data_IF_558011059758
#
_entry.id   IF_558011059758
#
_cell.length_a   1.000
_cell.length_b   1.000
_cell.length_c   1.000
_cell.angle_alpha   90.00
_cell.angle_beta   90.00
_cell.angle_gamma   90.00
#
_symmetry.space_group_name_H-M   'P 1'
#
loop_
_entity.id
_entity.type
_entity.pdbx_description
1 polymer ?
#
# COMPACT_ATOMS: atom_id res chain seq x y z
N UNK A 1 -77.84 9.30 2.81
CA UNK A 1 -77.69 9.37 1.16
C UNK A 1 -75.80 9.84 1.10
N UNK A 2 -75.57 8.89 0.38
CA UNK A 2 -74.16 9.55 -0.18
C UNK A 2 -72.97 9.34 0.63
N UNK A 3 -72.37 8.04 0.94
CA UNK A 3 -71.63 8.08 1.09
C UNK A 3 -70.28 6.49 0.19
N UNK A 4 -70.58 6.63 -1.02
CA UNK A 4 -70.71 5.77 -2.00
C UNK A 4 -69.83 5.91 -3.19
N UNK A 5 -69.82 6.95 -3.53
CA UNK A 5 -68.98 7.90 -4.48
C UNK A 5 -67.32 8.07 -4.51
N UNK A 6 -66.79 7.92 -3.41
CA UNK A 6 -65.54 8.65 -3.20
C UNK A 6 -64.43 7.40 -3.08
N UNK A 7 -65.27 5.91 -3.59
CA UNK A 7 -64.57 5.06 -2.95
C UNK A 7 -63.70 4.55 -4.51
N UNK A 8 -64.65 4.74 -5.38
CA UNK A 8 -63.86 4.01 -6.86
C UNK A 8 -63.17 5.38 -7.69
N UNK A 9 -62.78 6.18 -7.36
CA UNK A 9 -61.88 7.24 -7.88
C UNK A 9 -60.59 7.24 -7.46
N UNK A 10 -60.65 6.47 -6.24
CA UNK A 10 -59.32 6.13 -5.81
C UNK A 10 -58.73 4.92 -5.97
N UNK A 11 -59.20 4.01 -6.59
CA UNK A 11 -58.78 2.99 -7.19
C UNK A 11 -58.66 3.00 -8.08
N UNK A 12 -59.16 3.44 -8.94
CA UNK A 12 -58.98 3.44 -10.66
C UNK A 12 -57.30 4.51 -10.86
N UNK A 13 -57.40 5.46 -10.18
CA UNK A 13 -55.80 6.58 -10.01
C UNK A 13 -54.72 5.48 -9.51
N UNK A 14 -55.16 4.73 -8.55
CA UNK A 14 -54.07 3.68 -8.30
C UNK A 14 -53.61 2.67 -9.34
N UNK A 15 -54.51 2.24 -9.78
CA UNK A 15 -54.38 0.88 -11.02
C UNK A 15 -53.59 1.98 -12.32
N UNK A 16 -54.09 2.79 -12.60
CA UNK A 16 -53.41 3.19 -13.43
C UNK A 16 -51.68 3.51 -13.10
N UNK A 17 -51.83 4.07 -12.19
CA UNK A 17 -50.00 4.35 -11.59
C UNK A 17 -48.85 3.22 -11.48
N UNK A 18 -49.77 2.17 -10.95
CA UNK A 18 -49.15 0.79 -11.08
C UNK A 18 -48.77 -0.05 -12.26
N UNK A 19 -49.92 0.14 -13.34
CA UNK A 19 -49.35 0.17 -14.81
C UNK A 19 -48.51 0.60 -15.56
N UNK A 20 -48.20 2.33 -15.39
CA UNK A 20 -47.26 2.89 -15.86
C UNK A 20 -46.13 2.82 -14.91
N UNK A 21 -45.83 2.31 -14.30
CA UNK A 21 -44.81 2.13 -13.55
C UNK A 21 -44.18 0.62 -14.18
N UNK A 22 -44.49 -0.03 -14.11
CA UNK A 22 -44.71 -1.73 -14.87
C UNK A 22 -44.12 -1.07 -16.44
N UNK A 23 -44.69 -0.36 -17.17
CA UNK A 23 -44.70 -0.29 -18.29
C UNK A 23 -43.27 0.28 -18.66
N UNK A 24 -42.88 1.38 -17.66
CA UNK A 24 -41.92 2.32 -17.62
C UNK A 24 -40.22 1.04 -17.24
N UNK A 25 -40.44 0.35 -16.38
CA UNK A 25 -40.03 -0.38 -15.97
C UNK A 25 -39.71 -1.48 -16.95
N UNK A 26 -40.76 -1.88 -17.75
CA UNK A 26 -40.29 -2.90 -19.09
C UNK A 26 -39.74 -2.32 -20.13
N UNK A 27 -39.69 -1.03 -20.34
CA UNK A 27 -39.34 -0.22 -21.87
C UNK A 27 -37.84 0.00 -20.97
N UNK A 28 -37.20 -0.07 -19.81
CA UNK A 28 -35.58 0.46 -19.49
C UNK A 28 -35.08 -0.74 -19.34
N UNK A 29 -35.71 -2.03 -19.15
CA UNK A 29 -34.64 -3.28 -19.12
C UNK A 29 -34.05 -3.67 -20.23
N UNK A 30 -34.63 -3.47 -21.41
CA UNK A 30 -33.39 -3.67 -22.84
C UNK A 30 -32.55 -2.54 -22.61
N UNK A 31 -32.82 -1.66 -22.64
CA UNK A 31 -31.84 -0.53 -22.17
C UNK A 31 -30.54 -0.26 -21.69
N UNK A 32 -30.25 -1.38 -20.28
CA UNK A 32 -29.87 -1.36 -19.01
C UNK A 32 -28.67 -2.79 -19.79
N UNK A 33 -29.82 -4.16 -20.24
CA UNK A 33 -28.97 -5.24 -20.46
C UNK A 33 -28.12 -5.18 -21.82
N UNK A 34 -28.44 -3.88 -22.60
CA UNK A 34 -27.76 -3.91 -24.02
C UNK A 34 -26.32 -3.06 -23.31
N UNK A 35 -26.36 -2.03 -22.54
CA UNK A 35 -25.17 -1.73 -21.50
C UNK A 35 -24.29 -2.73 -20.89
N UNK A 36 -24.93 -3.38 -20.11
CA UNK A 36 -23.88 -4.40 -19.82
C UNK A 36 -23.66 -5.62 -20.27
N UNK A 37 -24.53 -6.07 -21.32
CA UNK A 37 -23.56 -6.80 -22.91
C UNK A 37 -22.46 -6.18 -23.78
N UNK A 38 -22.73 -4.68 -23.60
CA UNK A 38 -21.51 -3.99 -24.79
C UNK A 38 -19.95 -3.94 -23.78
N UNK A 39 -20.36 -3.80 -22.70
CA UNK A 39 -19.47 -3.43 -21.59
C UNK A 39 -18.53 -4.94 -21.49
N UNK A 40 -19.07 -6.14 -21.32
CA UNK A 40 -18.87 -7.48 -21.55
C UNK A 40 -18.21 -7.81 -22.71
N UNK A 41 -18.85 -7.81 -23.58
CA UNK A 41 -18.12 -7.79 -24.99
C UNK A 41 -16.61 -7.78 -25.52
N UNK A 42 -15.62 -7.26 -24.79
CA UNK A 42 -14.43 -6.94 -24.89
C UNK A 42 -13.95 -7.88 -23.90
N UNK A 43 -14.38 -8.64 -22.42
CA UNK A 43 -13.91 -9.30 -21.91
C UNK A 43 -14.62 -10.91 -22.85
N UNK A 44 -15.83 -11.11 -23.30
CA UNK A 44 -15.69 -12.52 -24.10
C UNK A 44 -14.77 -12.57 -25.10
N UNK A 45 -14.44 -11.54 -25.82
CA UNK A 45 -13.63 -11.73 -26.97
C UNK A 45 -12.26 -12.06 -26.16
N UNK A 46 -11.85 -11.24 -25.07
CA UNK A 46 -10.64 -11.72 -24.44
C UNK A 46 -10.47 -13.09 -23.85
N UNK A 47 -11.51 -13.95 -23.39
CA UNK A 47 -11.04 -14.69 -22.93
C UNK A 47 -11.57 -16.00 -23.88
N UNK A 48 -12.47 -15.80 -24.93
CA UNK A 48 -12.19 -16.70 -26.26
C UNK A 48 -10.57 -16.75 -26.99
N UNK A 49 -10.19 -15.26 -27.60
CA UNK A 49 -9.06 -14.96 -28.03
C UNK A 49 -7.38 -15.15 -26.99
N UNK A 50 -7.26 -15.10 -25.75
CA UNK A 50 -6.62 -15.37 -25.36
C UNK A 50 -6.01 -16.67 -24.38
N UNK A 51 -6.99 -17.43 -24.48
CA UNK A 51 -7.02 -19.08 -24.07
C UNK A 51 -5.80 -19.85 -25.08
N UNK A 52 -5.32 -19.03 -26.02
CA UNK A 52 -4.38 -19.88 -26.99
C UNK A 52 -3.13 -19.31 -27.00
N UNK A 53 -3.08 -17.49 -26.15
CA UNK A 53 -1.97 -16.94 -26.58
C UNK A 53 -1.16 -16.68 -25.25
N UNK A 54 -0.47 -17.47 -25.01
CA UNK A 54 1.04 -17.06 -24.47
C UNK A 54 1.38 -17.23 -22.72
N UNK A 55 1.72 -17.85 -22.58
CA UNK A 55 2.76 -17.60 -21.26
C UNK A 55 3.36 -16.64 -21.29
N UNK A 56 3.45 -15.83 -21.11
CA UNK A 56 4.78 -14.54 -21.23
C UNK A 56 5.39 -14.58 -19.88
N UNK A 57 6.98 -15.55 -20.11
CA UNK A 57 7.84 -15.41 -19.37
C UNK A 57 8.16 -14.18 -18.17
N UNK A 58 8.12 -14.40 -16.89
CA UNK A 58 8.42 -12.97 -15.68
C UNK A 58 9.91 -12.86 -16.05
N UNK A 59 10.87 -12.35 -15.95
CA UNK A 59 12.59 -12.31 -15.88
C UNK A 59 12.84 -11.91 -14.40
N UNK A 60 12.39 -12.73 -13.63
CA UNK A 60 13.49 -13.17 -12.68
C UNK A 60 12.87 -14.96 -11.96
N UNK A 61 13.15 -15.80 -12.89
CA UNK A 61 12.98 -17.39 -12.32
C UNK A 61 13.90 -18.11 -12.08
N UNK A 62 14.55 -18.56 -10.73
CA UNK A 62 15.04 -19.46 -10.63
C UNK A 62 14.64 -21.12 -11.37
N UNK A 63 15.22 -21.89 -11.63
CA UNK A 63 14.57 -23.18 -11.96
C UNK A 63 13.94 -23.90 -11.10
N UNK A 64 12.44 -23.97 -11.03
CA UNK A 64 11.79 -24.52 -10.22
C UNK A 64 11.96 -25.91 -10.97
N UNK A 65 11.85 -27.19 -10.25
CA UNK A 65 11.55 -28.31 -10.70
C UNK A 65 10.64 -28.62 -11.79
N UNK A 66 10.74 -29.36 -12.72
CA UNK A 66 10.19 -29.50 -13.40
C UNK A 66 8.83 -30.36 -13.43
N UNK A 67 7.74 -29.69 -12.43
CA UNK A 67 6.38 -29.96 -12.24
C UNK A 67 5.58 -29.33 -13.55
N UNK A 68 5.03 -30.19 -14.23
CA UNK A 68 4.19 -29.57 -15.33
C UNK A 68 3.17 -28.03 -14.60
N UNK A 69 3.48 -27.33 -14.86
CA UNK A 69 2.83 -26.09 -14.65
C UNK A 69 1.04 -26.36 -15.14
N UNK A 70 0.30 -26.90 -14.43
CA UNK A 70 -1.02 -27.10 -14.86
C UNK A 70 -1.81 -25.67 -14.49
N UNK A 71 -2.21 -25.00 -15.93
CA UNK A 71 -2.75 -23.72 -16.63
C UNK A 71 -3.99 -23.98 -15.57
N UNK A 72 -4.61 -22.75 -15.22
CA UNK A 72 -6.30 -22.61 -14.92
C UNK A 72 -7.18 -22.97 -15.95
N UNK A 73 -7.66 -23.94 -15.30
CA UNK A 73 -9.10 -24.42 -16.10
C UNK A 73 -9.82 -23.43 -16.61
N UNK A 74 -10.74 -23.82 -17.73
CA UNK A 74 -11.25 -22.80 -18.49
C UNK A 74 -12.52 -22.38 -17.27
N UNK A 75 -12.74 -23.41 -16.36
CA UNK A 75 -14.34 -22.90 -15.52
C UNK A 75 -13.63 -21.86 -14.37
N UNK A 76 -12.45 -22.04 -13.67
CA UNK A 76 -11.88 -21.95 -12.67
C UNK A 76 -11.44 -20.55 -13.63
N UNK A 77 -11.06 -20.15 -14.29
CA UNK A 77 -11.06 -18.75 -14.67
C UNK A 77 -12.55 -18.06 -14.69
N UNK A 78 -13.22 -18.41 -15.84
CA UNK A 78 -14.83 -17.79 -15.89
C UNK A 78 -15.60 -17.60 -14.37
N UNK A 79 -15.61 -18.20 -13.73
CA UNK A 79 -15.54 -18.43 -12.14
C UNK A 79 -15.39 -17.44 -11.40
N UNK A 80 -13.76 -17.43 -11.77
CA UNK A 80 -13.20 -15.70 -10.77
C UNK A 80 -13.26 -14.57 -11.48
N UNK A 81 -13.67 -14.67 -13.17
CA UNK A 81 -13.53 -13.63 -13.55
C UNK A 81 -15.31 -12.90 -13.48
N UNK A 82 -16.51 -13.70 -13.45
CA UNK A 82 -17.30 -13.65 -12.86
C UNK A 82 -18.06 -13.17 -11.69
N UNK A 83 -16.98 -13.65 -10.67
CA UNK A 83 -17.25 -13.07 -9.06
C UNK A 83 -16.02 -11.60 -9.55
N UNK A 84 -15.22 -11.58 -10.18
CA UNK A 84 -14.72 -10.28 -10.29
C UNK A 84 -15.72 -9.38 -10.93
N UNK A 85 -15.96 -9.35 -11.73
CA UNK A 85 -16.83 -8.51 -12.43
C UNK A 85 -17.82 -7.57 -11.48
N UNK A 86 -18.79 -9.13 -10.94
CA UNK A 86 -19.44 -8.42 -9.68
C UNK A 86 -19.28 -8.06 -8.73
N UNK A 87 -17.87 -7.90 -8.02
CA UNK A 87 -17.63 -7.52 -6.86
C UNK A 87 -16.95 -6.07 -7.35
N UNK A 88 -16.64 -5.73 -8.50
CA UNK A 88 -16.21 -4.64 -8.98
C UNK A 88 -16.81 -3.47 -9.18
N UNK A 89 -17.80 -4.06 -9.24
CA UNK A 89 -19.16 -3.53 -10.26
C UNK A 89 -19.37 -2.21 -9.31
N UNK A 90 -19.96 -1.89 -7.90
CA UNK A 90 -19.63 -0.90 -7.44
C UNK A 90 -18.59 0.52 -7.17
N UNK A 91 -17.62 -0.50 -7.47
CA UNK A 91 -16.27 0.37 -7.83
C UNK A 91 -15.96 1.20 -8.99
N UNK A 92 -15.49 2.74 -8.20
CA UNK A 92 -15.48 3.85 -9.27
C UNK A 92 -13.19 3.61 -9.75
N UNK A 93 -13.37 3.04 -10.82
CA UNK A 93 -12.08 2.46 -10.68
C UNK A 93 -11.37 2.01 -12.35
N UNK A 94 -9.93 2.57 -12.80
CA UNK A 94 -9.53 2.07 -14.18
C UNK A 94 -8.93 0.93 -14.13
N UNK A 95 -9.82 0.19 -14.45
CA UNK A 95 -9.17 -1.70 -14.60
C UNK A 95 -8.84 -1.82 -16.31
N UNK A 96 -7.91 -2.61 -16.11
CA UNK A 96 -7.46 -3.06 -17.48
C UNK A 96 -8.03 -4.95 -16.99
N UNK A 97 -8.29 -5.63 -17.73
CA UNK A 97 -8.21 -7.89 -17.19
C UNK A 97 -7.09 -7.55 -18.16
N UNK A 98 -6.23 -8.74 -17.65
CA UNK A 98 -5.17 -9.12 -17.63
C UNK A 98 -5.64 -10.79 -18.05
N UNK A 99 -4.63 -11.92 -18.49
CA UNK A 99 -4.53 -13.22 -19.03
C UNK A 99 -4.10 -13.71 -17.61
N UNK A 100 -5.16 -14.73 -17.76
CA UNK A 100 -4.96 -15.36 -16.20
C UNK A 100 -2.98 -15.96 -16.04
N UNK A 101 -2.80 -15.78 -15.10
CA UNK A 101 -1.62 -15.50 -15.06
C UNK A 101 -1.20 -16.68 -13.99
N UNK A 102 -0.36 -18.63 -14.28
CA UNK A 102 0.17 -19.19 -13.47
C UNK A 102 1.67 -19.61 -13.90
N UNK A 103 2.53 -19.74 -12.85
CA UNK A 103 3.88 -19.81 -12.73
C UNK A 103 4.03 -21.19 -11.51
N UNK A 104 3.82 -21.74 -11.71
CA UNK A 104 4.00 -23.07 -10.35
C UNK A 104 3.27 -22.73 -9.82
N UNK A 105 3.06 -22.30 -8.52
CA UNK A 105 2.41 -22.29 -7.57
C UNK A 105 1.85 -20.77 -7.55
N UNK A 106 2.66 -19.88 -8.44
CA UNK A 106 2.32 -18.34 -8.19
C UNK A 106 0.82 -18.30 -9.59
N UNK A 107 0.69 -17.12 -9.11
CA UNK A 107 -0.32 -16.45 -10.29
C UNK A 107 -1.84 -16.16 -9.45
N UNK A 108 -2.67 -15.65 -10.49
CA UNK A 108 -4.09 -15.44 -10.61
C UNK A 108 -5.04 -15.74 -11.61
N UNK A 109 -6.07 -16.22 -11.34
CA UNK A 109 -7.02 -16.68 -12.63
C UNK A 109 -7.42 -15.82 -13.11
N UNK A 110 -7.44 -14.61 -12.63
CA UNK A 110 -8.20 -13.37 -13.06
C UNK A 110 -8.06 -12.05 -12.43
N UNK A 111 -6.63 -11.71 -13.07
CA UNK A 111 -5.94 -11.07 -12.13
C UNK A 111 -6.38 -9.21 -13.17
N UNK A 112 -5.85 -7.75 -12.37
CA UNK A 112 -6.56 -6.62 -13.28
C UNK A 112 -5.23 -5.89 -13.10
N UNK A 113 -4.60 -4.90 -13.99
CA UNK A 113 -3.76 -4.12 -13.81
C UNK A 113 -5.03 -2.84 -13.13
N UNK A 114 -4.88 -2.25 -12.20
CA UNK A 114 -5.35 -0.84 -11.75
C UNK A 114 -4.54 0.42 -12.00
N UNK A 115 -5.01 0.76 -12.36
CA UNK A 115 -4.35 2.18 -12.86
C UNK A 115 -4.70 3.65 -12.32
N UNK A 116 -6.06 3.17 -12.00
CA UNK A 116 -6.83 4.43 -11.05
C UNK A 116 -7.93 3.89 -10.33
N UNK A 117 -8.65 4.89 -9.37
CA UNK A 117 -9.48 4.44 -7.99
C UNK A 117 -9.70 5.83 -7.20
N UNK A 118 -10.93 5.53 -7.31
CA UNK A 118 -11.45 6.67 -6.45
C UNK A 118 -12.74 6.96 -7.36
N UNK A 119 -13.74 7.58 -6.56
CA UNK A 119 -14.83 8.85 -7.26
C UNK A 119 -15.17 9.81 -6.81
N UNK A 120 -14.41 10.39 -6.12
CA UNK A 120 -14.80 12.13 -5.78
C UNK A 120 -13.22 12.23 -6.28
N UNK A 121 -12.10 11.70 -5.41
CA UNK A 121 -10.52 12.00 -5.74
C UNK A 121 -10.30 10.84 -6.22
N UNK A 122 -9.97 11.02 -7.29
CA UNK A 122 -9.53 10.17 -8.38
C UNK A 122 -7.53 10.08 -7.86
N UNK A 123 -7.04 8.63 -7.75
CA UNK A 123 -6.09 8.29 -7.93
C UNK A 123 -5.42 7.41 -8.10
N UNK A 124 -4.28 7.78 -8.93
CA UNK A 124 -3.50 7.15 -10.10
C UNK A 124 -2.16 6.01 -8.64
N UNK A 125 -2.24 4.82 -9.33
CA UNK A 125 -1.44 3.86 -9.43
C UNK A 125 -0.42 4.42 -10.35
N UNK A 126 1.01 4.16 -9.61
CA UNK A 126 2.29 4.44 -10.32
C UNK A 126 3.53 3.61 -9.82
N UNK A 127 3.65 2.28 -10.58
CA UNK A 127 3.35 1.49 -12.09
C UNK A 127 1.41 1.73 -11.39
N UNK A 128 1.11 0.79 -12.42
CA UNK A 128 -0.50 0.07 -12.45
C UNK A 128 -0.04 -1.34 -11.98
N UNK A 129 -0.67 -1.59 -10.88
CA UNK A 129 -1.16 -2.17 -9.66
C UNK A 129 -1.63 -4.04 -10.42
N UNK A 130 -0.79 -4.74 -10.55
CA UNK A 130 -1.72 -5.91 -10.78
C UNK A 130 -2.09 -6.68 -9.55
N UNK A 131 -3.63 -6.71 -9.26
CA UNK A 131 -3.96 -7.05 -8.39
C UNK A 131 -5.36 -7.86 -8.25
N UNK A 132 -5.91 -8.76 -7.71
CA UNK A 132 -7.25 -9.41 -7.39
C UNK A 132 -7.80 -8.59 -7.20
N UNK A 133 -9.36 -9.16 -7.55
CA UNK A 133 -10.41 -8.19 -7.68
C UNK A 133 -10.52 -7.68 -5.90
N UNK A 134 -11.19 -8.79 -4.89
CA UNK A 134 -10.86 -8.41 -3.71
C UNK A 134 -10.00 -7.06 -3.04
N UNK A 135 -8.44 -6.97 -3.76
CA UNK A 135 -7.71 -6.29 -3.64
C UNK A 135 -7.99 -4.80 -3.99
N UNK A 136 -8.66 -4.84 -5.18
CA UNK A 136 -9.60 -3.60 -5.78
C UNK A 136 -10.46 -2.66 -4.81
N UNK A 137 -11.43 -3.89 -4.32
CA UNK A 137 -12.46 -3.33 -3.47
C UNK A 137 -12.42 -2.72 -1.69
N UNK A 138 -11.21 -3.68 -1.61
CA UNK A 138 -10.40 -3.32 -0.29
C UNK A 138 -10.27 -1.87 -0.91
N UNK A 139 -8.94 -2.06 -1.68
CA UNK A 139 -8.34 -0.23 -1.30
C UNK A 139 -8.42 0.80 -2.08
N UNK A 140 -10.21 0.33 -2.50
CA UNK A 140 -11.23 1.34 -3.19
C UNK A 140 -11.96 1.95 -1.50
N UNK A 141 -12.15 0.80 -0.79
CA UNK A 141 -12.83 1.43 0.96
C UNK A 141 -11.90 2.02 1.44
N UNK A 142 -10.64 1.47 1.81
CA UNK A 142 -9.20 2.29 2.51
C UNK A 142 -9.55 3.80 2.01
N UNK A 143 -8.98 4.15 1.14
CA UNK A 143 -9.09 5.29 0.14
C UNK A 143 -9.79 6.37 -0.13
N UNK A 144 -11.36 5.83 0.26
CA UNK A 144 -12.85 6.52 0.13
C UNK A 144 -12.55 6.79 2.10
N UNK A 145 -12.76 5.88 2.68
CA UNK A 145 -13.08 5.93 4.23
C UNK A 145 -12.13 6.68 5.17
N UNK A 146 -10.61 6.15 4.86
CA UNK A 146 -9.51 6.04 5.44
C UNK A 146 -8.38 7.60 5.03
N UNK A 147 -7.99 7.06 3.86
CA UNK A 147 -7.24 7.95 3.20
C UNK A 147 -7.31 8.95 2.38
N UNK A 148 -8.13 9.63 1.51
CA UNK A 148 -8.35 10.93 1.66
C UNK A 148 -8.87 11.44 2.70
N UNK A 149 -9.95 11.04 3.73
CA UNK A 149 -10.30 11.56 4.88
C UNK A 149 -8.90 12.54 5.78
N UNK A 150 -7.92 11.52 6.28
CA UNK A 150 -7.03 11.34 6.65
C UNK A 150 -5.59 12.59 5.87
N UNK A 151 -5.53 12.39 4.47
CA UNK A 151 -4.84 13.36 4.28
C UNK A 151 -5.41 14.81 4.24
N UNK A 152 -6.61 14.86 3.81
CA UNK A 152 -7.58 17.04 3.96
C UNK A 152 -7.34 16.90 5.64
N UNK A 153 -7.51 16.13 6.67
CA UNK A 153 -6.70 17.13 7.76
C UNK A 153 -5.80 17.04 8.33
N UNK A 154 -4.93 15.67 8.15
CA UNK A 154 -3.30 15.97 8.58
C UNK A 154 -2.32 16.92 8.08
N UNK A 155 -2.59 17.13 6.71
CA UNK A 155 -2.11 17.50 5.52
C UNK A 155 -2.26 18.52 4.67
N UNK A 156 -3.79 19.06 4.68
CA UNK A 156 -4.35 19.80 4.10
C UNK A 156 -4.59 19.62 2.27
N UNK A 157 -4.57 18.44 2.23
CA UNK A 157 -4.64 17.97 0.47
C UNK A 157 -4.53 16.66 0.34
N UNK A 158 -5.68 16.27 -0.60
CA UNK A 158 -5.74 15.00 -0.76
C UNK A 158 -4.91 14.15 -1.24
N UNK A 159 -4.60 12.99 -1.60
CA UNK A 159 -3.95 11.79 -2.00
C UNK A 159 -4.61 12.48 -3.89
N UNK A 160 -3.30 12.39 -4.44
CA UNK A 160 -3.46 12.21 -6.09
C UNK A 160 -3.02 10.92 -6.72
N UNK A 161 -1.83 10.52 -6.28
CA UNK A 161 -0.87 9.16 -6.45
C UNK A 161 -0.60 8.21 -5.56
N UNK A 162 -0.45 7.07 -5.77
CA UNK A 162 0.48 5.95 -4.84
C UNK A 162 1.16 5.36 -5.58
N UNK A 163 2.62 5.07 -5.14
CA UNK A 163 3.76 4.71 -5.89
C UNK A 163 3.90 3.51 -4.74
N UNK A 164 3.36 2.52 -5.65
CA UNK A 164 3.92 0.92 -5.07
C UNK A 164 4.13 0.13 -5.99
N UNK A 165 4.02 -1.47 -5.49
CA UNK A 165 4.33 -2.96 -6.11
C UNK A 165 3.02 -3.87 -5.34
N UNK A 166 2.93 -4.66 -6.36
CA UNK A 166 2.01 -5.45 -5.94
C UNK A 166 2.67 -7.09 -6.33
N UNK A 167 1.94 -7.51 -7.57
CA UNK A 167 2.47 -9.25 -8.36
C UNK A 167 4.16 -9.36 -8.34
N UNK A 168 4.63 -10.03 -7.13
CA UNK A 168 5.30 -10.82 -7.07
C UNK A 168 5.56 -12.43 -7.45
N UNK A 169 6.04 -13.08 -7.93
CA UNK A 169 6.32 -14.74 -7.67
C UNK A 169 7.39 -15.08 -6.71
N UNK A 170 7.19 -14.70 -5.11
CA UNK A 170 8.27 -15.53 -4.49
C UNK A 170 7.72 -16.04 -3.09
N UNK A 171 8.47 -16.22 -2.00
CA UNK A 171 8.03 -16.88 -1.10
C UNK A 171 8.00 -15.53 0.16
N UNK A 172 7.68 -16.00 1.52
CA UNK A 172 7.71 -14.60 2.26
C UNK A 172 9.35 -14.68 2.61
N UNK A 173 9.59 -13.27 2.88
CA UNK A 173 11.31 -12.79 2.88
C UNK A 173 12.10 -13.68 1.91
N UNK A 174 11.67 -14.32 0.90
CA UNK A 174 12.60 -15.00 -0.02
C UNK A 174 13.38 -16.19 0.66
N UNK A 175 12.45 -16.74 1.69
CA UNK A 175 12.93 -17.74 2.04
C UNK A 175 13.04 -18.68 0.93
N UNK A 176 13.87 -20.02 0.91
CA UNK A 176 14.01 -20.65 0.88
C UNK A 176 12.93 -21.87 0.93
N UNK A 177 12.08 -22.73 0.14
CA UNK A 177 11.26 -23.42 0.57
C UNK A 177 10.03 -23.08 1.88
N UNK A 178 10.29 -21.54 2.05
CA UNK A 178 9.04 -20.93 2.53
C UNK A 178 7.78 -20.79 1.82
N UNK A 179 6.63 -20.50 2.44
CA UNK A 179 5.47 -20.22 2.69
C UNK A 179 5.14 -19.01 1.20
N UNK A 180 4.32 -19.24 0.32
CA UNK A 180 4.44 -18.55 -1.14
C UNK A 180 3.70 -16.61 0.15
N UNK A 181 4.39 -15.90 -0.40
CA UNK A 181 4.19 -14.46 -0.18
C UNK A 181 2.36 -14.17 -1.29
N UNK A 182 1.61 -13.47 -0.04
CA UNK A 182 0.58 -13.08 -1.00
C UNK A 182 0.38 -12.41 -2.16
N UNK A 183 1.94 -11.61 -2.37
CA UNK A 183 1.83 -10.92 -3.81
C UNK A 183 2.08 -12.31 -4.81
N UNK A 184 2.54 -13.03 -4.22
CA UNK A 184 2.76 -14.56 -5.70
C UNK A 184 0.75 -14.84 -6.14
N UNK A 185 -0.08 -14.43 -5.34
CA UNK A 185 -1.14 -14.56 -5.44
C UNK A 185 -1.93 -13.16 -6.29
N UNK A 186 -1.30 -12.49 -6.44
CA UNK A 186 -1.66 -10.85 -6.88
C UNK A 186 -2.83 -10.30 -5.88
N UNK A 187 -2.40 -10.76 -4.34
CA UNK A 187 -3.24 -10.38 -3.55
C UNK A 187 -2.25 -9.87 -1.86
N UNK A 188 -1.56 -8.94 -2.46
CA UNK A 188 -0.98 -7.93 -1.64
C UNK A 188 -0.41 -6.94 -2.24
N UNK A 189 -0.11 -5.79 -1.39
CA UNK A 189 0.54 -4.60 -2.15
C UNK A 189 1.22 -3.79 -1.31
N UNK A 190 2.45 -3.25 -1.41
CA UNK A 190 3.59 -2.22 -0.14
C UNK A 190 3.58 -1.36 -1.13
N UNK A 191 3.18 -0.34 -0.72
CA UNK A 191 3.19 1.15 -0.78
C UNK A 191 3.83 1.75 0.19
N UNK A 192 4.91 2.44 -0.88
CA UNK A 192 6.11 3.33 0.16
C UNK A 192 5.94 5.10 0.24
N UNK A 193 5.07 5.22 -1.16
CA UNK A 193 4.68 6.92 -1.27
C UNK A 193 3.32 7.25 -1.63
N UNK A 194 2.86 8.32 -1.28
CA UNK A 194 1.86 8.74 -1.38
C UNK A 194 2.15 10.25 -2.00
N UNK A 195 1.81 10.20 -3.02
CA UNK A 195 1.58 12.08 -3.50
C UNK A 195 0.27 12.86 -3.39
N UNK A 196 0.08 14.13 -2.90
CA UNK A 196 -0.46 14.99 -2.59
C UNK A 196 -1.18 15.47 -4.32
N UNK A 197 -2.41 16.21 -4.38
CA UNK A 197 -2.52 16.45 -5.10
C UNK A 197 -1.78 17.97 -5.42
N UNK A 198 -1.53 18.42 -4.50
CA UNK A 198 -0.43 19.90 -4.12
C UNK A 198 1.04 19.34 -4.64
N UNK A 199 1.28 18.51 -5.26
CA UNK A 199 2.49 17.96 -5.45
C UNK A 199 3.97 17.36 -4.55
N UNK A 200 3.19 17.63 -3.23
CA UNK A 200 3.98 17.26 -2.15
C UNK A 200 4.02 15.61 -2.14
N UNK A 201 5.26 15.14 -1.93
CA UNK A 201 5.32 13.30 -1.46
C UNK A 201 5.32 12.95 -0.04
N UNK A 202 4.69 12.68 0.73
CA UNK A 202 4.53 11.56 1.91
C UNK A 202 5.07 10.17 1.73
N UNK A 203 6.15 9.70 2.05
CA UNK A 203 7.04 8.53 2.47
C UNK A 203 7.25 7.61 3.73
N UNK A 204 6.97 7.09 3.69
CA UNK A 204 7.31 6.34 5.31
C UNK A 204 8.64 6.37 5.74
N UNK A 205 9.63 6.30 4.82
CA UNK A 205 11.03 6.11 5.33
C UNK A 205 11.53 7.43 6.08
N UNK A 206 11.00 8.54 5.35
CA UNK A 206 11.40 10.03 6.40
C UNK A 206 10.07 10.43 6.99
N UNK A 207 8.93 10.05 6.46
CA UNK A 207 7.41 10.70 7.35
C UNK A 207 7.08 9.80 8.40
N UNK A 208 7.39 8.56 8.73
CA UNK A 208 6.35 7.93 9.72
C UNK A 208 7.46 8.63 11.20
N UNK A 209 8.63 8.76 10.99
CA UNK A 209 9.10 9.20 12.34
C UNK A 209 10.11 8.22 12.92
N UNK A 210 10.57 8.19 14.08
CA UNK A 210 10.97 6.78 15.18
C UNK A 210 9.96 6.13 15.66
N UNK A 211 10.51 4.92 15.09
CA UNK A 211 10.19 3.74 15.49
C UNK A 211 10.36 3.51 17.34
N UNK A 212 9.82 2.64 18.54
CA UNK A 212 10.14 2.59 19.48
C UNK A 212 11.68 1.70 19.49
N UNK A 213 11.54 0.69 18.47
CA UNK A 213 13.20 0.28 17.96
C UNK A 213 14.43 1.04 17.87
N UNK A 214 13.91 2.61 16.91
CA UNK A 214 15.28 3.44 16.70
C UNK A 214 15.15 4.08 18.16
N UNK A 215 14.07 4.56 19.37
CA UNK A 215 14.46 4.83 20.32
C UNK A 215 15.16 4.22 21.43
N UNK A 216 15.08 2.69 21.62
CA UNK A 216 15.75 2.09 22.01
C UNK A 216 17.27 2.18 21.93
N UNK A 217 17.83 1.89 20.53
CA UNK A 217 18.97 1.76 19.67
C UNK A 217 19.90 3.12 20.25
N UNK A 218 19.08 4.09 19.77
CA UNK A 218 19.90 5.58 19.82
C UNK A 218 20.08 5.35 21.62
N UNK A 219 19.10 5.40 22.76
CA UNK A 219 19.23 5.09 24.14
C UNK A 219 20.99 4.28 24.46
N UNK A 220 20.69 3.00 23.69
CA UNK A 220 21.71 2.38 23.91
C UNK A 220 22.77 2.81 23.37
N UNK A 221 23.02 3.36 22.64
CA UNK A 221 24.12 3.86 22.06
C UNK A 221 24.84 5.16 22.73
N UNK A 222 23.84 5.71 23.36
CA UNK A 222 24.04 6.93 24.28
C UNK A 222 24.47 6.70 25.52
N UNK A 223 24.21 5.33 26.28
CA UNK A 223 24.56 4.83 27.43
C UNK A 223 26.44 4.23 26.82
N UNK A 224 26.43 4.11 25.93
CA UNK A 224 27.63 3.31 25.44
C UNK A 224 28.71 4.39 25.23
N UNK A 225 28.41 5.69 24.65
CA UNK A 225 29.26 6.71 24.24
C UNK A 225 29.55 7.54 25.69
N UNK A 226 28.49 7.54 26.68
CA UNK A 226 28.88 8.12 28.18
C UNK A 226 29.87 7.36 29.29
N UNK A 227 29.96 5.86 28.94
CA UNK A 227 30.61 5.40 29.58
C UNK A 227 32.01 5.15 28.55
N UNK A 228 32.21 4.92 27.27
CA UNK A 228 33.45 5.16 26.89
C UNK A 228 34.35 6.60 27.31
N UNK A 229 33.61 7.49 27.03
CA UNK A 229 33.85 9.21 27.39
C UNK A 229 34.71 9.19 29.54
N UNK A 230 33.86 8.38 30.39
CA UNK A 230 33.61 7.93 31.35
C UNK A 230 35.49 7.46 31.24
N UNK A 231 35.52 6.29 31.05
CA UNK A 231 36.84 5.67 31.00
C UNK A 231 37.69 6.10 30.29
N UNK A 232 37.75 7.13 29.20
CA UNK A 232 38.97 7.94 28.63
C UNK A 232 39.40 8.74 29.64
N UNK A 233 38.18 9.61 30.25
CA UNK A 233 38.74 10.71 31.62
C UNK A 233 39.26 10.00 32.75
N UNK A 234 39.36 8.52 32.94
CA UNK A 234 39.69 8.37 33.92
C UNK A 234 41.29 7.59 34.03
N UNK A 235 42.11 7.63 32.85
CA UNK A 235 43.14 7.49 32.29
C UNK A 235 44.23 8.56 32.15
N UNK A 236 43.74 9.62 32.18
CA UNK A 236 44.21 11.06 32.29
C UNK A 236 44.96 11.48 33.78
N UNK A 237 44.81 10.84 34.95
CA UNK A 237 44.96 11.19 36.09
C UNK A 237 46.10 10.24 36.97
N UNK A 238 47.09 9.35 35.71
CA UNK A 238 48.04 8.79 36.67
C UNK A 238 49.40 9.17 36.05
N UNK A 239 49.79 10.11 35.23
CA UNK A 239 51.04 10.00 34.68
C UNK A 239 51.00 11.78 35.06
N UNK A 240 51.19 12.02 36.35
CA UNK A 240 52.07 13.66 36.33
C UNK A 240 53.00 13.73 37.92
N UNK A 241 54.03 12.49 37.32
CA UNK A 241 55.45 12.97 38.41
C UNK A 241 56.45 12.10 37.94
N UNK A 242 57.16 13.31 36.81
CA UNK A 242 58.48 12.82 36.52
C UNK A 242 59.03 13.88 35.93
N UNK A 243 59.64 14.61 36.41
CA UNK A 243 60.63 16.04 36.10
C UNK A 243 61.77 15.21 35.40
N UNK A 244 62.24 15.46 34.20
CA UNK A 244 63.21 15.52 33.69
C UNK A 244 63.67 16.94 32.56
N UNK A 245 64.58 17.71 32.77
CA UNK A 245 64.85 18.87 31.73
C UNK A 245 66.27 18.44 31.06
N UNK A 246 65.74 18.44 29.44
CA UNK A 246 67.03 18.80 28.92
C UNK A 246 66.38 19.91 27.61
N UNK A 247 67.54 20.73 27.96
CA UNK A 247 67.64 22.00 26.96
C UNK A 247 67.98 21.28 25.48
N UNK A 248 67.33 21.59 24.19
CA UNK A 248 68.21 22.11 23.46
C UNK A 248 66.97 23.03 22.32
N UNK A 249 67.94 24.25 21.85
CA UNK A 249 67.38 25.20 20.76
C UNK A 249 67.51 24.32 19.25
N UNK A 250 66.05 24.31 18.60
CA UNK A 250 66.46 24.78 16.98
C UNK A 250 64.40 25.49 16.65
N UNK A 251 65.53 26.76 16.00
CA UNK A 251 64.15 27.43 15.40
C UNK A 251 64.15 27.02 14.37
N UNK A 252 63.09 26.70 13.64
CA UNK A 252 62.61 26.77 12.07
C UNK A 252 61.18 27.09 11.95
N UNK A 253 60.70 28.34 11.43
CA UNK A 253 60.22 29.13 10.33
C UNK A 253 58.76 28.82 10.10
N UNK A 254 57.91 29.57 10.33
CA UNK A 254 56.58 29.94 10.21
C UNK A 254 55.93 29.47 8.96
N UNK A 255 55.02 29.30 8.91
CA UNK A 255 53.92 29.05 7.59
C UNK A 255 52.89 29.19 8.13
N UNK A 256 51.67 30.37 8.27
CA UNK A 256 50.40 30.19 8.83
C UNK A 256 49.28 29.39 7.90
N UNK A 257 48.70 28.36 9.21
CA UNK A 257 47.80 28.25 8.06
C UNK A 257 46.60 28.45 8.72
N UNK A 258 45.31 28.77 8.45
CA UNK A 258 44.08 29.70 9.48
C UNK A 258 43.72 28.55 9.92
N UNK A 259 43.38 29.01 11.27
CA UNK A 259 42.43 28.39 12.16
C UNK A 259 40.97 27.99 11.92
N UNK A 260 40.63 26.90 11.64
CA UNK A 260 38.93 26.44 11.16
C UNK A 260 38.40 26.36 12.12
N UNK A 261 37.34 26.76 12.78
CA UNK A 261 36.93 26.73 14.39
C UNK A 261 36.44 25.26 14.20
N UNK A 262 36.76 24.53 15.98
CA UNK A 262 36.10 23.78 16.14
C UNK A 262 34.20 23.88 16.99
N UNK A 263 33.82 23.15 15.75
CA UNK A 263 32.31 23.10 16.29
C UNK A 263 31.85 22.25 17.42
N UNK A 264 32.17 22.62 18.27
CA UNK A 264 31.73 21.72 19.60
C UNK A 264 30.39 21.05 18.74
N UNK A 265 30.15 19.83 18.64
CA UNK A 265 29.01 19.42 18.28
C UNK A 265 28.11 18.94 19.60
N UNK A 266 26.64 20.46 19.87
CA UNK A 266 25.90 20.20 20.78
C UNK A 266 25.23 19.36 20.49
N UNK A 267 25.24 17.74 20.66
CA UNK A 267 23.95 17.05 20.58
C UNK A 267 22.58 17.60 20.84
N UNK A 268 21.95 18.57 20.13
CA UNK A 268 20.49 18.70 20.06
C UNK A 268 19.92 17.72 19.90
N UNK A 269 18.68 17.66 20.62
CA UNK A 269 17.65 16.49 20.54
C UNK A 269 16.97 16.72 19.27
N UNK A 270 16.85 15.78 18.50
CA UNK A 270 16.25 15.80 16.74
C UNK A 270 14.77 17.48 17.02
N UNK A 271 15.32 17.60 16.46
CA UNK A 271 13.76 18.90 15.84
C UNK A 271 13.03 18.57 15.36
N UNK A 272 12.06 18.22 16.07
CA UNK A 272 10.81 16.89 14.82
C UNK A 272 10.40 18.43 14.21
N UNK A 273 10.58 18.23 12.64
CA UNK A 273 10.45 19.40 11.71
C UNK A 273 8.58 18.93 12.15
N UNK A 274 8.01 20.35 12.14
CA UNK A 274 6.29 20.42 12.56
C UNK A 274 5.82 19.27 11.00
N UNK A 275 6.13 19.76 9.75
CA UNK A 275 5.61 19.22 8.54
C UNK A 275 5.86 17.44 9.06
N UNK A 276 6.62 17.12 9.55
CA UNK A 276 7.61 15.47 9.62
C UNK A 276 6.13 15.10 11.17
N UNK A 277 5.15 15.93 11.33
CA UNK A 277 4.39 15.27 12.54
C UNK A 277 3.29 15.46 12.02
N UNK A 278 3.01 16.28 11.10
CA UNK A 278 1.77 16.27 10.47
C UNK A 278 1.97 15.03 9.36
N UNK A 279 2.92 14.50 8.56
CA UNK A 279 3.04 13.60 7.89
C UNK A 279 2.75 11.82 9.04
N UNK A 280 3.68 11.95 9.93
CA UNK A 280 3.68 10.80 10.71
C UNK A 280 2.40 10.50 11.16
N UNK A 281 1.40 11.86 11.20
CA UNK A 281 -0.02 11.60 11.94
C UNK A 281 -1.09 11.40 10.76
N UNK A 282 -0.85 11.23 9.89
CA UNK A 282 -1.15 11.09 8.32
C UNK A 282 -0.98 9.50 8.14
N UNK A 283 -0.01 8.72 8.20
CA UNK A 283 0.83 7.80 7.93
C UNK A 283 0.33 6.66 8.89
N UNK A 284 -0.15 7.47 10.32
CA UNK A 284 -0.62 5.94 11.33
C UNK A 284 -1.88 6.33 11.13
N UNK A 285 -2.78 7.04 10.94
CA UNK A 285 -4.07 6.99 10.31
C UNK A 285 -4.51 6.05 9.38
N UNK A 286 -3.63 6.12 8.28
CA UNK A 286 -3.85 5.10 7.24
C UNK A 286 -3.75 3.91 7.44
N UNK A 287 -2.84 3.72 8.21
CA UNK A 287 -2.45 2.55 8.94
C UNK A 287 -3.41 1.83 9.37
N UNK A 288 -3.49 2.83 10.48
CA UNK A 288 -4.89 2.58 11.76
C UNK A 288 -6.31 1.66 11.26
N UNK A 289 -6.33 2.67 9.86
CA UNK A 289 -7.66 2.34 9.09
C UNK A 289 -7.74 1.11 8.19
N UNK A 290 -6.39 0.79 7.71
CA UNK A 290 -6.02 -0.19 7.06
C UNK A 290 -6.30 -1.42 7.66
N UNK A 291 -5.83 -1.65 8.67
CA UNK A 291 -6.31 -2.71 10.07
C UNK A 291 -7.64 -3.07 10.13
N UNK A 292 -8.82 -2.15 9.71
CA UNK A 292 -10.08 -2.61 9.53
C UNK A 292 -10.63 -3.08 8.10
N UNK A 293 -9.87 -3.11 7.05
CA UNK A 293 -9.96 -3.55 5.84
C UNK A 293 -9.37 -5.45 5.57
N UNK A 294 -7.82 -4.96 5.82
CA UNK A 294 -7.18 -5.71 5.48
C UNK A 294 -6.77 -6.80 6.16
N UNK A 295 -6.56 -7.94 5.99
CA UNK A 295 -5.96 -9.48 7.06
C UNK A 295 -4.92 -9.12 7.42
N UNK A 296 -3.66 -8.51 6.80
CA UNK A 296 -2.52 -8.11 7.39
C UNK A 296 -2.32 -6.78 6.84
N UNK A 297 -1.68 -5.87 7.90
CA UNK A 297 -0.93 -4.67 7.47
C UNK A 297 0.17 -4.60 8.59
N UNK A 298 1.17 -4.54 7.70
CA UNK A 298 2.86 -4.40 8.31
C UNK A 298 3.18 -2.92 7.90
N UNK A 299 3.38 -2.13 9.05
CA UNK A 299 4.64 -0.72 8.67
C UNK A 299 5.49 -1.11 9.38
N UNK A 300 6.37 0.51 9.69
CA UNK A 300 7.54 0.85 10.03
C UNK A 300 7.66 0.31 11.76
N UNK A 301 6.64 -0.52 11.99
CA UNK A 301 6.41 -0.63 13.70
C UNK A 301 6.77 -2.30 13.85
N UNK A 302 6.47 -3.27 12.63
CA UNK A 302 6.32 -4.43 12.64
C UNK A 302 7.69 -5.20 12.33
N UNK A 303 8.78 -4.65 11.91
CA UNK A 303 9.95 -5.42 11.49
C UNK A 303 11.12 -4.16 10.75
N UNK A 304 12.46 -4.43 10.78
CA UNK A 304 13.09 -4.00 9.23
C UNK A 304 12.97 -4.08 8.08
N UNK A 305 12.49 -4.82 7.78
CA UNK A 305 11.55 -5.57 6.34
C UNK A 305 10.99 -4.57 5.68
N UNK A 306 9.92 -4.20 6.76
CA UNK A 306 8.73 -2.84 5.93
C UNK A 306 8.46 -1.73 6.70
N UNK A 307 10.26 -1.26 7.05
CA UNK A 307 10.57 0.00 7.18
C UNK A 307 10.05 1.12 6.20
N UNK A 308 10.31 0.99 5.19
CA UNK A 308 9.97 1.92 4.14
C UNK A 308 8.39 1.45 3.48
N UNK A 309 7.73 1.00 3.92
CA UNK A 309 6.17 0.61 2.76
C UNK A 309 5.65 0.30 3.83
N UNK A 310 3.67 0.71 3.49
CA UNK A 310 2.92 -0.51 4.24
C UNK A 310 2.84 -1.61 3.36
N UNK A 311 3.03 -2.82 3.92
CA UNK A 311 2.58 -4.18 3.25
C UNK A 311 1.05 -4.67 3.56
N UNK A 312 -0.31 -4.24 2.78
CA UNK A 312 -1.31 -4.89 3.09
C UNK A 312 -1.88 -6.16 1.94
N UNK A 313 -2.96 -6.85 2.63
CA UNK A 313 -2.72 -7.83 2.22
C UNK A 313 -3.88 -8.29 2.74
N UNK A 314 -5.04 -9.43 1.57
CA UNK A 314 -6.23 -10.32 2.18
C UNK A 314 -5.93 -11.59 2.91
N UNK A 315 -5.27 -12.45 3.18
CA UNK A 315 -4.95 -13.53 3.45
C UNK A 315 -5.75 -14.11 4.31
N UNK A 316 -6.41 -15.09 3.83
CA UNK A 316 -7.40 -15.80 4.78
C UNK A 316 -7.42 -16.14 6.21
N UNK A 317 -7.45 -15.62 6.68
CA UNK A 317 -6.82 -15.81 8.34
C UNK A 317 -7.64 -16.65 8.84
N UNK A 318 -8.15 -17.72 9.65
CA UNK A 318 -8.84 -18.22 10.77
C UNK A 318 -9.00 -17.81 11.68
N UNK A 319 -8.77 -16.61 12.05
CA UNK A 319 -8.82 -16.07 14.12
C UNK A 319 -8.81 -14.71 13.98
N UNK A 320 -7.33 -14.03 13.30
CA UNK A 320 -7.41 -12.53 13.80
C UNK A 320 -6.32 -12.25 12.80
N UNK A 321 -6.78 -11.20 12.18
CA UNK A 321 -5.75 -10.01 11.63
C UNK A 321 -4.88 -9.41 11.97
N UNK A 322 -3.42 -9.21 11.71
CA UNK A 322 -2.47 -8.89 12.00
C UNK A 322 -1.97 -7.49 11.19
N UNK A 323 -2.18 -7.01 12.47
CA UNK A 323 -1.66 -5.05 12.27
C UNK A 323 -0.76 -4.78 13.45
N UNK A 324 0.70 -4.26 12.66
CA UNK A 324 1.98 -4.06 13.25
C UNK A 324 2.30 -2.82 13.02
#
# INVERSE_FOLDING_TARGET
MNQNENSRSSKAVSVIAFCGFGLLVALTLPLWSRTVVNWLEPVRGWVSGNLERSVIPSPSSRPIPDAPVVAWSHAEVEAALMKCVQSVAPVTADLVPIAPIRDGECGAPAPVHLRGIGSKDKVTLDPPLLINCPMVVALHRWLDETVQPAAREALGSPVAKIIGSSYACRTVYDLPNGDLSQHASANALDLPVFVLADGRKVDLTHGWGPTPRDLIAAAKTKKTSAAALKATSGQQKADSDNNVAVTDVVKVSTSQVPNKGERQATATAPVVNPATAAEAKFLRLVQQGACEIFSTVLGPEANDVHRTHLHLDLQDRKSVNVCK
#
